data_IF_668581029718
#
_entry.id   IF_668581029718
#
_cell.length_a   1.000
_cell.length_b   1.000
_cell.length_c   1.000
_cell.angle_alpha   90.00
_cell.angle_beta   90.00
_cell.angle_gamma   90.00
#
_symmetry.space_group_name_H-M   'P 1'
#
loop_
_entity.id
_entity.type
_entity.pdbx_description
1 polymer ?
#
# COMPACT_ATOMS: atom_id res chain seq x y z
N UNK A 1 14.21 10.07 -4.98
CA UNK A 1 14.33 11.46 -6.20
C UNK A 1 15.61 12.06 -5.45
N UNK A 2 16.07 12.39 -4.60
CA UNK A 2 17.21 13.19 -3.85
C UNK A 2 18.58 13.09 -4.94
N UNK A 3 18.71 11.79 -5.32
CA UNK A 3 20.10 11.31 -5.82
C UNK A 3 19.63 12.23 -7.24
N UNK A 4 18.45 12.00 -8.22
CA UNK A 4 18.40 12.13 -9.20
C UNK A 4 18.83 13.71 -9.29
N UNK A 5 17.94 14.61 -8.66
CA UNK A 5 18.24 15.82 -8.41
C UNK A 5 19.62 16.46 -8.18
N UNK A 6 20.04 15.67 -7.51
CA UNK A 6 21.61 16.15 -6.78
C UNK A 6 22.06 16.24 -8.46
N UNK A 7 22.22 15.06 -9.05
CA UNK A 7 22.65 14.81 -10.37
C UNK A 7 22.27 15.53 -11.49
N UNK A 8 20.97 15.95 -11.56
CA UNK A 8 20.60 16.78 -12.43
C UNK A 8 21.05 17.67 -13.68
N UNK A 9 22.39 18.91 -12.85
CA UNK A 9 22.86 19.82 -13.24
C UNK A 9 24.49 19.08 -13.70
N UNK A 10 24.73 18.14 -13.33
CA UNK A 10 26.07 16.98 -14.17
C UNK A 10 25.91 16.06 -15.19
N UNK A 11 24.04 15.66 -15.00
CA UNK A 11 23.24 15.14 -16.52
C UNK A 11 23.38 16.31 -17.43
N UNK A 12 22.22 17.33 -17.07
CA UNK A 12 22.31 18.75 -18.18
C UNK A 12 23.73 19.30 -18.57
N UNK A 13 24.89 18.94 -17.95
CA UNK A 13 26.39 19.81 -18.86
C UNK A 13 26.90 18.84 -19.41
N UNK A 14 26.39 17.40 -19.53
CA UNK A 14 26.85 15.78 -20.26
C UNK A 14 26.03 16.07 -21.18
N UNK A 15 24.56 16.44 -21.66
CA UNK A 15 24.35 16.58 -22.76
C UNK A 15 24.80 17.87 -23.48
N UNK A 16 25.17 18.97 -23.26
CA UNK A 16 25.99 19.62 -23.81
C UNK A 16 27.37 19.71 -24.29
N UNK A 17 27.73 18.24 -23.72
CA UNK A 17 29.18 17.98 -24.08
C UNK A 17 29.31 17.52 -25.69
N UNK A 18 30.10 18.14 -26.30
CA UNK A 18 30.56 17.88 -28.08
C UNK A 18 29.99 16.75 -28.18
N UNK A 19 30.22 15.51 -27.57
CA UNK A 19 30.41 14.02 -28.18
C UNK A 19 29.13 13.23 -28.41
N UNK A 20 28.33 13.81 -27.18
CA UNK A 20 26.90 13.89 -26.50
C UNK A 20 25.82 14.25 -27.42
N UNK A 21 26.14 15.71 -27.54
CA UNK A 21 25.47 16.64 -28.30
C UNK A 21 24.92 15.94 -29.77
N UNK A 22 25.81 15.48 -30.87
CA UNK A 22 26.01 15.03 -32.01
C UNK A 22 25.18 13.96 -31.92
N UNK A 23 24.81 13.00 -31.11
CA UNK A 23 24.09 12.09 -30.88
C UNK A 23 22.78 11.81 -29.92
N UNK A 24 22.47 13.14 -30.07
CA UNK A 24 21.42 13.68 -29.00
C UNK A 24 20.18 13.22 -29.10
N UNK A 25 19.58 13.07 -30.46
CA UNK A 25 18.65 11.99 -31.34
C UNK A 25 18.63 10.66 -30.35
N UNK A 26 19.23 10.73 -30.55
CA UNK A 26 19.73 8.99 -30.02
C UNK A 26 19.44 8.42 -28.46
N UNK A 27 19.38 9.92 -27.31
CA UNK A 27 19.47 9.99 -26.14
C UNK A 27 17.89 9.87 -25.79
N UNK A 28 17.43 8.78 -25.22
CA UNK A 28 15.96 8.42 -24.95
C UNK A 28 15.84 9.20 -23.40
N UNK A 29 15.01 10.46 -23.04
CA UNK A 29 14.97 11.22 -21.81
C UNK A 29 13.49 11.11 -21.37
N UNK A 30 13.24 10.96 -20.31
CA UNK A 30 11.44 10.86 -19.23
C UNK A 30 11.03 12.65 -20.22
N UNK A 31 10.32 12.65 -20.08
CA UNK A 31 9.41 13.59 -20.66
C UNK A 31 9.13 14.56 -19.39
N UNK A 32 8.67 15.97 -19.07
CA UNK A 32 8.73 16.67 -17.33
C UNK A 32 7.16 15.60 -17.28
N UNK A 33 6.46 15.60 -17.89
CA UNK A 33 4.74 14.51 -17.42
C UNK A 33 5.53 13.04 -16.12
N UNK A 34 6.34 12.75 -16.73
CA UNK A 34 6.84 11.50 -16.30
C UNK A 34 7.70 11.27 -15.35
N UNK A 35 8.66 12.42 -15.24
CA UNK A 35 9.41 13.17 -13.94
C UNK A 35 8.37 13.42 -13.23
N UNK A 36 7.51 14.31 -13.28
CA UNK A 36 6.10 15.04 -12.33
C UNK A 36 5.54 13.67 -11.67
N UNK A 37 5.46 12.46 -12.70
CA UNK A 37 4.88 11.20 -12.03
C UNK A 37 5.75 10.66 -11.22
N UNK A 38 6.97 10.49 -11.61
CA UNK A 38 7.80 9.94 -10.97
C UNK A 38 8.41 10.77 -9.34
N UNK A 39 8.47 11.69 -9.08
CA UNK A 39 8.73 12.30 -8.10
C UNK A 39 7.47 12.14 -7.09
N UNK A 40 5.71 12.44 -7.89
CA UNK A 40 4.93 11.93 -6.79
C UNK A 40 4.73 10.66 -6.39
N UNK A 41 5.17 9.81 -7.19
CA UNK A 41 5.43 8.27 -6.53
C UNK A 41 6.27 8.11 -5.39
N UNK A 42 7.36 8.64 -5.63
CA UNK A 42 8.53 8.63 -4.41
C UNK A 42 7.75 9.67 -3.25
N UNK A 43 7.21 10.37 -3.13
CA UNK A 43 6.23 11.02 -2.35
C UNK A 43 5.02 10.46 -1.74
N UNK A 44 4.46 9.04 -2.34
CA UNK A 44 3.64 8.36 -2.20
C UNK A 44 3.88 7.28 -1.39
N UNK A 45 5.36 6.99 -1.95
CA UNK A 45 6.02 5.67 -1.44
C UNK A 45 6.84 5.78 -0.10
N UNK A 46 6.77 7.18 0.25
CA UNK A 46 7.81 7.67 1.35
C UNK A 46 7.54 7.24 2.91
N UNK A 47 5.92 7.29 3.34
CA UNK A 47 5.48 6.62 4.65
C UNK A 47 5.36 4.66 4.41
N UNK A 48 5.55 4.14 3.41
CA UNK A 48 6.20 2.59 3.39
C UNK A 48 7.70 2.77 3.33
N UNK A 49 8.53 3.10 2.87
CA UNK A 49 9.58 2.88 3.03
C UNK A 49 10.20 3.56 4.35
N UNK A 50 9.21 3.88 4.80
CA UNK A 50 9.88 4.64 6.52
C UNK A 50 9.54 3.64 7.80
N UNK A 51 8.06 3.01 7.25
CA UNK A 51 7.96 1.82 8.06
C UNK A 51 8.58 0.70 7.80
N UNK A 52 8.87 0.27 6.55
CA UNK A 52 10.02 -0.71 6.20
C UNK A 52 11.18 -0.93 7.12
N UNK A 53 11.64 0.45 7.06
CA UNK A 53 12.88 1.07 7.86
C UNK A 53 12.85 0.71 9.29
N UNK A 54 11.77 1.31 9.93
CA UNK A 54 11.38 1.02 11.40
C UNK A 54 11.35 -0.15 12.19
N UNK A 55 10.51 -0.97 11.20
CA UNK A 55 10.33 -2.74 11.12
C UNK A 55 11.73 -3.49 11.02
N UNK A 56 12.66 -3.25 9.68
CA UNK A 56 13.27 -3.30 9.81
C UNK A 56 14.93 -3.54 10.66
N UNK A 57 14.81 -2.46 11.71
CA UNK A 57 15.21 -2.16 12.13
C UNK A 57 15.71 -2.70 13.82
N UNK A 58 14.51 -3.80 13.86
CA UNK A 58 13.70 -4.26 14.67
C UNK A 58 13.68 -5.73 14.44
N UNK A 59 14.37 -6.47 15.74
CA UNK A 59 15.05 -7.65 15.67
C UNK A 59 14.05 -8.80 15.67
N UNK A 60 12.78 -8.44 16.46
CA UNK A 60 11.64 -9.04 16.71
C UNK A 60 10.40 -8.23 17.22
N UNK A 61 9.89 -7.79 15.98
CA UNK A 61 8.43 -6.53 16.28
C UNK A 61 7.52 -7.13 16.79
N UNK A 62 6.80 -6.59 17.75
CA UNK A 62 5.92 -6.86 18.37
C UNK A 62 4.37 -6.48 17.66
N UNK A 63 3.48 -7.02 17.79
CA UNK A 63 2.29 -6.71 17.94
C UNK A 63 2.12 -5.22 17.91
N UNK A 64 2.53 -4.82 19.44
CA UNK A 64 1.65 -3.68 19.62
C UNK A 64 2.81 -2.59 19.03
N UNK A 65 3.68 -2.65 18.14
CA UNK A 65 4.54 -1.76 17.11
C UNK A 65 3.92 -1.78 15.48
N UNK A 66 3.54 -3.32 15.30
CA UNK A 66 3.12 -3.33 13.78
C UNK A 66 1.60 -2.79 13.68
N UNK A 67 0.60 -3.02 14.72
CA UNK A 67 -0.60 -2.53 14.54
C UNK A 67 -0.64 -1.34 14.28
N UNK A 68 0.16 -0.12 15.17
CA UNK A 68 -0.15 1.36 15.27
C UNK A 68 0.36 1.67 13.70
N UNK A 69 1.48 0.91 13.92
CA UNK A 69 2.18 1.26 12.54
C UNK A 69 1.27 0.74 11.20
N UNK A 70 0.70 -0.47 11.21
CA UNK A 70 -0.47 -0.49 9.58
C UNK A 70 -1.32 0.77 9.89
N UNK A 71 -2.04 0.94 10.98
CA UNK A 71 -2.87 1.95 10.83
C UNK A 71 -2.56 3.63 10.76
N UNK A 72 -1.57 3.91 10.59
CA UNK A 72 -0.69 4.84 10.30
C UNK A 72 -0.08 5.00 8.77
N UNK A 73 -0.72 3.60 8.21
CA UNK A 73 0.60 3.13 6.80
C UNK A 73 -0.91 3.55 6.02
N UNK A 74 -2.10 2.96 6.26
CA UNK A 74 -3.59 3.21 5.46
C UNK A 74 -3.61 4.56 5.65
N UNK A 75 -3.63 5.15 6.69
CA UNK A 75 -3.96 6.35 6.66
C UNK A 75 -3.60 7.93 6.29
N UNK A 76 -2.43 7.40 6.19
CA UNK A 76 -0.88 8.05 5.55
C UNK A 76 -1.06 8.10 3.60
N UNK A 77 -0.97 6.74 3.06
CA UNK A 77 -1.66 6.45 1.57
C UNK A 77 -3.01 7.04 1.43
N UNK A 78 -4.14 6.53 2.52
CA UNK A 78 -5.19 6.87 2.13
C UNK A 78 -5.32 8.86 2.03
N UNK A 79 -4.50 9.26 2.46
CA UNK A 79 -4.67 10.58 2.22
C UNK A 79 -3.70 11.45 1.01
N UNK A 80 -2.87 10.64 0.55
CA UNK A 80 -1.63 10.94 -0.21
C UNK A 80 -2.94 10.33 -1.87
N UNK A 81 -3.76 9.44 -1.61
CA UNK A 81 -4.75 9.09 -2.73
C UNK A 81 -5.41 9.65 -2.84
N UNK A 82 -5.86 10.95 -2.18
CA UNK A 82 -7.11 11.53 -2.44
C UNK A 82 -6.83 13.24 -3.14
N UNK A 83 -4.95 13.14 -3.11
CA UNK A 83 -4.35 14.30 -3.94
C UNK A 83 -4.21 13.89 -5.49
N UNK A 84 -3.88 12.91 -5.56
CA UNK A 84 -2.65 12.18 -6.63
C UNK A 84 -3.78 11.93 -7.81
N UNK A 85 -3.02 12.48 -8.71
CA UNK A 85 -4.11 12.39 -10.53
C UNK A 85 -3.49 10.76 -10.94
N UNK A 86 -2.19 9.95 -10.56
CA UNK A 86 -1.46 8.93 -10.64
C UNK A 86 -2.60 7.80 -9.96
N UNK A 87 -3.07 7.82 -8.67
CA UNK A 87 -3.67 6.86 -8.15
C UNK A 87 -5.16 7.01 -8.84
N UNK A 88 -5.39 7.80 -9.62
CA UNK A 88 -6.66 7.32 -9.81
C UNK A 88 -6.44 7.05 -11.39
N UNK A 89 -5.78 6.13 -11.93
CA UNK A 89 -6.46 4.95 -12.67
C UNK A 89 -7.96 4.93 -13.35
N UNK A 90 -8.37 5.54 -14.21
CA UNK A 90 -9.91 6.16 -14.77
C UNK A 90 -10.26 4.56 -14.44
N UNK A 91 -11.59 4.62 -14.01
CA UNK A 91 -12.23 3.08 -14.44
C UNK A 91 -12.82 2.98 -15.93
N UNK A 92 -12.11 2.94 -17.01
CA UNK A 92 -13.14 3.17 -18.33
C UNK A 92 -14.67 2.66 -18.16
N UNK A 93 -15.55 3.34 -18.93
CA UNK A 93 -16.91 2.58 -18.69
C UNK A 93 -17.06 1.70 -19.92
N UNK A 94 -16.58 0.09 -19.56
CA UNK A 94 -16.98 -0.42 -20.15
C UNK A 94 -18.04 -0.69 -20.85
N UNK A 95 -19.12 -0.52 -21.37
CA UNK A 95 -20.44 -1.02 -21.93
C UNK A 95 -20.46 -2.58 -22.27
N UNK A 96 -21.51 -3.58 -21.85
CA UNK A 96 -22.07 -4.39 -22.76
C UNK A 96 -21.80 -5.81 -21.85
N UNK A 97 -22.77 -6.28 -21.03
CA UNK A 97 -23.31 -7.40 -21.09
C UNK A 97 -22.98 -8.79 -21.51
N UNK A 98 -22.39 -9.83 -21.03
CA UNK A 98 -22.54 -11.54 -21.44
C UNK A 98 -22.11 -12.21 -20.81
N UNK A 99 -23.32 -12.95 -20.46
CA UNK A 99 -22.83 -14.25 -19.78
C UNK A 99 -21.96 -15.07 -19.30
N UNK A 100 -21.36 -15.63 -18.66
CA UNK A 100 -20.90 -16.65 -18.43
C UNK A 100 -20.63 -17.10 -16.87
N UNK A 101 -21.10 -18.55 -16.85
CA UNK A 101 -21.46 -19.53 -15.74
C UNK A 101 -19.68 -19.84 -15.04
N UNK A 102 -19.50 -20.11 -14.23
CA UNK A 102 -18.46 -20.44 -13.63
C UNK A 102 -19.10 -20.28 -12.18
N UNK A 103 -18.65 -21.57 -10.95
CA UNK A 103 -18.92 -21.16 -9.67
C UNK A 103 -17.70 -20.49 -9.11
N UNK A 104 -17.80 -19.65 -8.30
CA UNK A 104 -16.87 -19.28 -7.21
C UNK A 104 -16.69 -20.22 -6.29
N UNK A 105 -15.73 -20.41 -5.71
CA UNK A 105 -15.20 -21.29 -4.63
C UNK A 105 -15.81 -20.43 -3.02
N UNK A 106 -16.85 -20.78 -2.66
CA UNK A 106 -17.24 -19.50 -1.48
C UNK A 106 -16.96 -20.04 -0.41
N UNK A 107 -16.19 -18.48 -0.07
CA UNK A 107 -15.16 -18.55 1.51
C UNK A 107 -16.28 -18.90 2.70
N UNK A 108 -16.33 -19.55 3.73
CA UNK A 108 -17.43 -19.78 4.61
C UNK A 108 -17.48 -18.72 5.29
N UNK A 109 -19.25 -17.90 4.95
CA UNK A 109 -19.61 -17.23 5.81
C UNK A 109 -19.84 -17.65 7.66
N UNK A 110 -19.28 -17.28 8.28
CA UNK A 110 -19.04 -17.04 9.26
C UNK A 110 -20.85 -16.34 10.13
N UNK A 111 -21.45 -17.52 10.05
CA UNK A 111 -22.78 -17.44 10.78
C UNK A 111 -22.98 -17.13 12.32
N UNK A 112 -24.09 -16.07 12.53
CA UNK A 112 -24.14 -15.63 13.67
C UNK A 112 -25.21 -16.52 14.31
N UNK A 113 -24.98 -17.45 14.94
CA UNK A 113 -25.60 -18.60 15.82
C UNK A 113 -25.89 -17.97 16.97
N UNK A 114 -26.81 -17.09 17.31
CA UNK A 114 -27.29 -17.01 19.11
C UNK A 114 -28.30 -18.44 19.00
N UNK A 115 -27.64 -19.00 19.84
CA UNK A 115 -28.22 -20.18 20.80
C UNK A 115 -27.35 -20.29 22.21
N UNK A 116 -27.47 -19.27 22.82
CA UNK A 116 -27.10 -19.34 24.57
C UNK A 116 -28.75 -19.90 25.01
N UNK A 117 -28.72 -20.55 24.85
CA UNK A 117 -29.98 -21.71 25.93
C UNK A 117 -29.69 -23.21 26.09
N UNK A 118 -29.26 -23.77 26.83
CA UNK A 118 -29.01 -24.58 27.82
C UNK A 118 -27.28 -24.36 28.72
N UNK A 119 -28.00 -24.25 29.70
CA UNK A 119 -26.85 -24.45 30.99
C UNK A 119 -27.74 -24.43 32.02
N UNK A 120 -28.14 -25.35 32.06
CA UNK A 120 -28.62 -26.36 33.54
C UNK A 120 -27.91 -25.56 34.54
N UNK A 121 -28.08 -25.56 35.94
CA UNK A 121 -27.90 -25.08 37.31
C UNK A 121 -27.70 -26.37 37.68
N UNK A 122 -26.70 -26.90 38.06
CA UNK A 122 -26.43 -28.32 38.90
C UNK A 122 -24.86 -28.19 39.77
N UNK A 123 -25.11 -27.30 40.70
CA UNK A 123 -23.67 -26.88 41.63
C UNK A 123 -24.53 -26.82 43.03
N UNK A 124 -24.69 -28.56 43.34
CA UNK A 124 -25.23 -28.94 44.72
C UNK A 124 -23.96 -28.57 45.46
N UNK A 125 -24.55 -27.76 46.59
CA UNK A 125 -23.51 -27.29 47.75
C UNK A 125 -23.59 -28.41 48.91
N UNK A 126 -23.07 -29.36 48.68
CA UNK A 126 -23.20 -30.18 50.45
C UNK A 126 -21.76 -29.80 51.57
N UNK A 127 -22.33 -28.69 51.97
CA UNK A 127 -21.63 -28.73 53.20
C UNK A 127 -22.54 -28.97 54.33
N UNK A 128 -21.81 -30.66 54.80
CA UNK A 128 -22.22 -30.97 56.18
C UNK A 128 -21.57 -31.32 57.19
N UNK A 129 -21.29 -30.10 58.34
CA UNK A 129 -21.14 -30.69 59.38
C UNK A 129 -21.58 -30.54 60.52
N UNK A 130 -21.52 -32.43 60.84
CA UNK A 130 -21.42 -32.63 62.42
C UNK A 130 -21.39 -34.10 62.12
#
# INVERSE_FOLDING_TARGET
MSRYLEQQPAIFATFHHKDVKKNIKDIVTLSETEKSEAEELVNILGPLKKMTTILCSEHSPTVSLVHPMREMLLREMARKSSTSQMVRVKKEPGTDTENNDNPTPQLPTLQDDADLQNISMENEAETQSK
#
